data_IF_739571991110
#
_entry.id   IF_739571991110
#
_cell.length_a   1.000
_cell.length_b   1.000
_cell.length_c   1.000
_cell.angle_alpha   90.00
_cell.angle_beta   90.00
_cell.angle_gamma   90.00
#
_symmetry.space_group_name_H-M   'P 1'
#
loop_
_entity.id
_entity.type
_entity.pdbx_description
1 polymer ?
#
# COMPACT_ATOMS: atom_id res chain seq x y z
N UNK A 1 20.30 7.89 7.94
CA UNK A 1 20.32 8.01 9.70
C UNK A 1 20.45 7.14 9.40
N UNK A 2 21.35 5.83 10.69
CA UNK A 2 21.60 4.39 10.50
C UNK A 2 21.36 3.73 12.18
N UNK A 3 20.24 4.63 12.93
CA UNK A 3 19.42 4.24 14.51
C UNK A 3 18.60 3.47 14.37
N UNK A 4 18.42 3.02 15.03
CA UNK A 4 17.13 2.25 15.38
C UNK A 4 16.03 3.30 15.07
N UNK A 5 14.49 2.47 15.15
CA UNK A 5 13.37 3.78 15.04
C UNK A 5 12.96 4.43 16.59
N UNK A 6 12.89 3.33 17.43
CA UNK A 6 12.77 3.37 18.89
C UNK A 6 14.03 5.21 19.34
N UNK A 7 15.31 5.17 18.84
CA UNK A 7 15.81 6.32 18.91
C UNK A 7 15.61 7.32 17.91
N UNK A 8 14.68 6.96 16.35
CA UNK A 8 14.57 8.23 16.11
C UNK A 8 13.48 8.94 16.76
N UNK A 9 12.34 8.56 17.75
CA UNK A 9 11.63 8.63 18.33
C UNK A 9 11.78 9.38 19.70
N UNK A 10 13.55 9.11 20.00
CA UNK A 10 13.42 10.03 21.15
C UNK A 10 13.84 11.53 20.47
N UNK A 11 13.20 12.08 21.60
CA UNK A 11 13.31 13.88 21.08
C UNK A 11 13.68 14.81 22.47
N UNK A 12 14.12 15.50 21.66
CA UNK A 12 14.85 16.83 23.32
C UNK A 12 13.76 17.83 23.15
N UNK A 13 14.19 18.55 24.63
CA UNK A 13 13.52 19.07 24.91
C UNK A 13 12.78 20.29 23.96
N UNK A 14 13.83 20.84 23.32
CA UNK A 14 13.46 21.62 22.06
C UNK A 14 12.66 21.13 21.27
N UNK A 15 12.59 20.13 20.55
CA UNK A 15 11.40 19.20 19.69
C UNK A 15 10.28 19.17 20.11
N UNK A 16 10.32 18.55 21.83
CA UNK A 16 8.93 18.32 22.46
C UNK A 16 8.27 20.12 22.59
N UNK A 17 8.78 20.97 22.53
CA UNK A 17 8.20 22.76 22.59
C UNK A 17 7.93 22.84 21.39
N UNK A 18 8.03 22.55 20.54
CA UNK A 18 8.07 22.49 19.15
C UNK A 18 6.82 21.62 18.12
N UNK A 19 6.19 20.99 18.81
CA UNK A 19 5.26 20.03 18.80
C UNK A 19 3.77 20.87 19.77
N UNK A 20 4.58 20.96 21.31
CA UNK A 20 3.47 21.84 21.80
C UNK A 20 3.00 23.17 21.28
N UNK A 21 3.58 24.06 20.32
CA UNK A 21 3.24 25.13 20.14
C UNK A 21 2.29 24.88 19.13
N UNK A 22 2.61 23.61 18.24
CA UNK A 22 1.45 23.28 17.00
C UNK A 22 0.36 22.97 17.86
N UNK A 23 0.22 22.01 18.37
CA UNK A 23 -1.11 21.61 19.61
C UNK A 23 -1.40 22.76 20.20
N UNK A 24 -1.09 23.43 20.58
CA UNK A 24 -1.81 24.61 21.22
C UNK A 24 -2.40 25.48 20.11
N UNK A 25 -2.12 25.65 18.76
CA UNK A 25 -2.97 25.87 17.66
C UNK A 25 -3.55 25.57 17.57
N UNK A 26 -4.09 24.27 17.18
CA UNK A 26 -4.84 23.53 16.78
C UNK A 26 -5.76 23.45 18.03
N UNK A 27 -5.29 23.41 19.31
CA UNK A 27 -6.63 23.45 20.54
C UNK A 27 -7.20 25.04 20.70
N UNK A 28 -6.88 25.92 19.74
CA UNK A 28 -7.39 27.41 20.07
C UNK A 28 -8.07 27.62 18.51
N UNK A 29 -8.18 26.77 17.87
CA UNK A 29 -8.75 26.73 16.59
C UNK A 29 -7.79 27.72 15.29
N UNK A 30 -6.75 28.00 15.90
CA UNK A 30 -5.53 28.87 14.71
C UNK A 30 -4.83 28.02 13.75
N UNK A 31 -6.18 27.02 13.12
CA UNK A 31 -5.68 25.96 12.01
C UNK A 31 -4.78 26.64 11.02
N UNK A 32 -4.75 27.81 10.56
CA UNK A 32 -4.49 28.53 9.16
C UNK A 32 -2.77 28.42 9.91
N UNK A 33 -2.80 28.69 10.93
CA UNK A 33 -0.97 28.74 11.36
C UNK A 33 -0.43 27.46 12.22
N UNK A 34 -1.55 26.74 12.18
CA UNK A 34 -0.87 25.47 12.74
C UNK A 34 -0.68 24.72 11.48
N UNK A 35 -1.29 24.59 10.14
CA UNK A 35 -1.01 24.23 8.73
C UNK A 35 -0.20 24.58 8.20
N UNK A 36 0.55 26.38 8.56
CA UNK A 36 1.87 26.87 7.37
C UNK A 36 2.93 26.57 8.81
N UNK A 37 2.60 25.77 9.84
CA UNK A 37 3.47 25.57 10.87
C UNK A 37 3.87 23.75 10.15
N UNK A 38 3.17 23.43 9.94
CA UNK A 38 3.43 21.98 9.13
C UNK A 38 3.80 21.72 8.36
N UNK A 39 3.20 22.78 7.11
CA UNK A 39 4.20 22.58 5.87
C UNK A 39 5.23 23.12 5.61
N UNK A 40 5.86 24.13 6.71
CA UNK A 40 7.68 24.15 6.58
C UNK A 40 7.92 22.85 7.18
N UNK A 41 8.19 21.93 7.59
CA UNK A 41 8.65 21.18 8.28
C UNK A 41 8.92 20.06 7.43
N UNK A 42 10.05 19.48 7.08
CA UNK A 42 10.66 18.34 6.34
C UNK A 42 9.51 17.04 6.76
N UNK A 43 9.71 15.88 5.80
CA UNK A 43 8.80 14.83 5.94
C UNK A 43 8.81 14.25 7.72
N UNK A 44 10.37 14.13 7.37
CA UNK A 44 10.89 13.39 9.11
C UNK A 44 10.58 13.99 9.78
N UNK A 45 10.69 15.21 10.22
CA UNK A 45 10.55 16.07 10.83
C UNK A 45 8.68 15.41 11.67
N UNK A 46 7.63 15.86 9.93
CA UNK A 46 6.30 15.67 10.10
C UNK A 46 5.87 14.77 10.55
N UNK A 47 6.07 13.61 10.61
CA UNK A 47 5.79 12.26 10.31
C UNK A 47 6.30 12.10 11.79
N UNK A 48 7.45 12.33 11.97
CA UNK A 48 7.43 12.33 13.94
C UNK A 48 6.87 13.09 14.91
N UNK A 49 6.06 14.05 14.45
CA UNK A 49 4.83 14.69 15.04
C UNK A 49 4.08 14.12 15.35
N UNK A 50 3.41 13.53 13.90
CA UNK A 50 2.49 12.42 14.09
C UNK A 50 2.39 11.69 14.90
N UNK A 51 3.64 10.78 14.89
CA UNK A 51 3.73 9.90 15.83
C UNK A 51 3.91 10.10 17.39
N UNK A 52 4.16 10.93 17.63
CA UNK A 52 4.21 11.66 19.38
C UNK A 52 3.47 12.05 18.96
N UNK A 53 2.14 13.04 18.66
CA UNK A 53 1.21 13.58 19.05
C UNK A 53 -0.35 13.23 18.28
N UNK A 54 -1.32 12.75 19.36
CA UNK A 54 -2.70 12.56 18.94
C UNK A 54 -2.98 13.60 18.03
N UNK A 55 -3.01 14.59 18.87
CA UNK A 55 -4.06 15.73 18.22
C UNK A 55 -3.10 16.87 16.64
N UNK A 56 -1.76 16.59 16.40
CA UNK A 56 -1.23 16.87 15.39
C UNK A 56 -1.76 15.40 14.24
N UNK A 57 -1.28 14.23 14.52
CA UNK A 57 -2.14 13.59 13.84
C UNK A 57 -3.48 13.55 13.65
N UNK A 58 -4.73 13.10 14.71
CA UNK A 58 -6.25 13.70 14.19
C UNK A 58 -6.43 15.34 13.61
N UNK A 59 -5.43 15.82 13.64
CA UNK A 59 -5.60 17.52 12.42
C UNK A 59 -5.16 16.77 10.86
N UNK A 60 -3.87 16.84 10.86
CA UNK A 60 -3.44 16.38 9.30
C UNK A 60 -3.83 14.92 8.21
N UNK A 61 -4.59 14.20 9.52
CA UNK A 61 -6.14 13.13 8.77
C UNK A 61 -6.96 13.41 7.78
N UNK A 62 -7.01 14.66 8.44
CA UNK A 62 -8.46 15.67 7.55
C UNK A 62 -8.33 16.03 6.33
N UNK A 63 -9.56 16.13 5.87
CA UNK A 63 -9.31 16.28 4.25
C UNK A 63 -8.79 17.43 3.64
N UNK A 64 -9.12 18.46 4.74
CA UNK A 64 -8.38 19.77 4.21
C UNK A 64 -7.41 19.81 4.49
N UNK A 65 -6.37 18.82 5.01
CA UNK A 65 -4.77 19.00 5.28
C UNK A 65 -3.88 18.27 4.14
N UNK A 66 -4.87 16.98 3.06
CA UNK A 66 -4.48 16.73 2.12
C UNK A 66 -3.66 17.55 1.10
N UNK A 67 -2.97 18.51 0.96
CA UNK A 67 -2.13 19.43 0.49
C UNK A 67 -0.61 19.47 1.03
N UNK A 68 -0.83 19.12 2.60
CA UNK A 68 0.64 18.82 3.10
C UNK A 68 1.66 17.45 2.72
N UNK A 69 0.40 17.17 2.59
CA UNK A 69 0.70 15.41 1.73
C UNK A 69 1.09 15.51 0.66
N UNK A 70 0.23 15.83 0.17
CA UNK A 70 0.61 15.91 -1.39
C UNK A 70 1.85 16.51 -1.81
N UNK A 71 2.18 17.39 -1.18
CA UNK A 71 3.52 18.27 -1.65
C UNK A 71 4.38 17.71 -1.46
N UNK A 72 4.62 16.61 -0.06
CA UNK A 72 5.49 15.74 -0.21
C UNK A 72 5.49 14.38 -1.08
N UNK A 73 4.16 13.91 -1.13
CA UNK A 73 3.95 12.66 -2.41
C UNK A 73 4.39 13.39 -3.62
N UNK A 74 4.60 15.01 -4.20
CA UNK A 74 4.95 15.00 -5.41
C UNK A 74 6.51 15.25 -5.13
N UNK A 75 7.17 15.38 -3.95
CA UNK A 75 8.72 15.11 -4.07
C UNK A 75 9.06 14.26 -4.02
N UNK A 76 8.86 13.19 -4.52
CA UNK A 76 9.72 11.63 -4.74
C UNK A 76 9.01 11.34 -6.29
N UNK A 77 8.68 12.67 -6.73
CA UNK A 77 8.39 12.11 -8.32
C UNK A 77 9.66 12.44 -9.00
N UNK A 78 9.79 11.58 -10.58
CA UNK A 78 11.13 11.36 -10.69
C UNK A 78 11.03 12.19 -12.05
N UNK A 79 11.46 12.38 -13.30
CA UNK A 79 11.65 12.79 -14.74
C UNK A 79 10.55 11.90 -15.38
N UNK A 80 11.03 10.78 -15.16
CA UNK A 80 9.94 9.15 -16.03
C UNK A 80 8.99 8.66 -15.20
N UNK A 81 8.53 9.65 -13.84
CA UNK A 81 7.72 8.22 -13.02
C UNK A 81 7.00 9.30 -12.12
N UNK A 82 5.72 9.42 -11.64
CA UNK A 82 5.15 10.26 -10.45
C UNK A 82 4.39 9.25 -9.91
N UNK A 83 3.99 9.33 -8.95
CA UNK A 83 3.01 8.65 -8.09
C UNK A 83 1.55 8.77 -8.18
N UNK A 84 0.63 8.02 -8.21
CA UNK A 84 -0.63 8.18 -8.61
C UNK A 84 -1.64 7.83 -7.06
N UNK A 85 -2.42 8.82 -6.48
CA UNK A 85 -3.47 8.70 -5.53
C UNK A 85 -4.67 7.56 -5.91
N UNK A 86 -4.70 6.53 -4.99
CA UNK A 86 -5.73 5.70 -5.11
C UNK A 86 -6.36 5.52 -4.21
N UNK A 87 -7.70 4.96 -4.19
CA UNK A 87 -8.38 4.51 -2.72
C UNK A 87 -8.45 3.14 -2.74
N UNK A 88 -8.26 2.35 -1.63
CA UNK A 88 -9.10 3.07 -0.48
C UNK A 88 -7.85 3.71 0.84
N UNK A 89 -6.72 3.81 0.18
CA UNK A 89 -5.79 4.32 1.12
C UNK A 89 -5.86 5.97 1.12
N UNK A 90 -5.51 6.58 2.05
CA UNK A 90 -5.35 8.15 2.74
C UNK A 90 -3.87 8.35 1.65
N UNK A 91 -4.02 9.64 1.38
CA UNK A 91 -2.53 10.25 1.03
C UNK A 91 -1.33 9.99 2.04
N UNK A 92 -2.13 10.49 3.64
CA UNK A 92 -1.13 10.42 4.58
C UNK A 92 -0.59 9.00 4.72
N UNK A 93 -1.23 7.74 4.40
CA UNK A 93 -0.92 6.86 4.59
C UNK A 93 0.12 6.31 3.50
N UNK A 94 -0.12 6.80 2.18
CA UNK A 94 0.45 6.56 1.04
C UNK A 94 1.74 6.79 1.25
N UNK A 95 2.08 8.19 1.57
CA UNK A 95 2.93 9.43 1.36
C UNK A 95 4.39 8.49 2.81
N UNK A 96 3.38 8.36 3.91
CA UNK A 96 4.20 7.78 5.07
C UNK A 96 4.75 6.61 4.93
N UNK A 97 3.79 5.37 4.23
CA UNK A 97 4.52 4.19 3.66
C UNK A 97 5.54 4.35 2.58
N UNK A 98 5.62 4.87 1.71
CA UNK A 98 6.68 5.45 0.76
C UNK A 98 7.96 5.80 1.99
N UNK A 99 7.51 6.85 2.63
CA UNK A 99 8.91 7.53 3.30
C UNK A 99 9.23 6.03 4.34
N UNK A 100 8.54 5.44 5.03
CA UNK A 100 9.18 4.10 5.80
C UNK A 100 9.93 3.03 4.64
N UNK A 101 9.29 3.14 3.53
CA UNK A 101 10.11 2.22 2.61
C UNK A 101 11.44 2.55 2.43
N UNK A 102 11.29 3.62 1.87
CA UNK A 102 12.56 4.23 1.65
C UNK A 102 13.73 4.04 3.00
N UNK A 103 13.33 4.31 3.92
CA UNK A 103 14.17 4.29 5.54
C UNK A 103 14.45 2.39 5.28
N UNK A 104 14.22 1.67 5.17
CA UNK A 104 14.44 0.65 5.07
C UNK A 104 15.21 0.06 4.35
N UNK A 105 14.82 0.73 3.02
CA UNK A 105 16.04 0.54 1.83
C UNK A 105 17.48 1.20 2.63
N UNK A 106 17.39 2.36 3.12
CA UNK A 106 18.90 2.98 3.69
C UNK A 106 19.11 2.04 4.86
N UNK A 107 18.29 1.62 5.24
CA UNK A 107 18.96 0.36 6.66
C UNK A 107 19.99 -1.21 5.89
N UNK A 108 18.76 -1.26 5.06
CA UNK A 108 19.46 -2.45 4.06
C UNK A 108 21.03 -2.00 3.62
N UNK A 109 21.00 -0.98 2.97
CA UNK A 109 22.52 -0.62 2.20
C UNK A 109 23.59 -0.34 3.62
N UNK A 110 23.23 -0.19 4.60
CA UNK A 110 24.01 0.38 5.75
C UNK A 110 24.42 -1.02 6.28
N UNK A 111 23.40 -1.88 6.82
CA UNK A 111 23.72 -3.15 7.25
C UNK A 111 24.27 -4.03 5.94
N UNK A 112 24.31 -4.13 5.10
CA UNK A 112 25.15 -4.87 3.89
C UNK A 112 24.51 -6.12 4.49
N UNK A 113 23.08 -6.07 4.98
CA UNK A 113 22.40 -7.77 4.52
C UNK A 113 20.79 -7.35 4.51
N UNK A 114 20.59 -7.99 3.63
CA UNK A 114 19.39 -8.23 3.39
C UNK A 114 18.25 -8.85 4.49
N UNK A 115 17.11 -7.79 4.88
CA UNK A 115 15.99 -7.90 6.35
C UNK A 115 17.14 -7.87 7.00
N UNK A 116 17.93 -7.02 7.80
CA UNK A 116 17.98 -6.54 9.17
C UNK A 116 17.47 -6.31 9.94
N UNK A 117 17.59 -6.23 11.22
CA UNK A 117 16.69 -5.95 12.44
C UNK A 117 16.33 -4.45 12.50
N UNK A 118 16.54 -2.90 11.96
CA UNK A 118 16.24 -2.00 11.52
C UNK A 118 15.49 -1.97 10.04
N UNK A 119 16.17 -2.56 9.15
CA UNK A 119 15.42 -2.52 7.99
C UNK A 119 13.72 -3.51 8.10
N UNK A 120 13.69 -4.28 8.61
CA UNK A 120 12.46 -5.14 9.21
C UNK A 120 11.48 -4.17 10.43
N UNK A 121 12.31 -3.62 10.80
CA UNK A 121 11.88 -2.39 12.20
C UNK A 121 10.63 -1.52 10.72
N UNK A 122 11.48 -0.73 10.26
CA UNK A 122 10.93 0.50 8.91
C UNK A 122 9.60 -0.62 8.07
N UNK A 123 10.51 -2.09 7.35
CA UNK A 123 8.93 -2.30 6.47
C UNK A 123 7.69 -2.35 7.12
N UNK A 124 7.83 -2.92 8.54
CA UNK A 124 6.81 -2.95 10.01
C UNK A 124 5.67 -2.24 9.94
N UNK A 125 6.25 -0.89 9.67
CA UNK A 125 6.01 0.41 9.99
C UNK A 125 5.17 0.67 8.43
N UNK A 126 5.89 0.51 7.46
CA UNK A 126 5.32 1.23 6.30
C UNK A 126 3.99 0.10 5.72
N UNK A 127 4.23 -1.29 6.51
CA UNK A 127 3.10 -1.90 6.53
C UNK A 127 1.82 -2.36 7.18
N UNK A 128 2.36 -1.15 8.69
CA UNK A 128 1.06 -1.02 9.02
C UNK A 128 0.46 0.77 8.12
N UNK A 129 1.18 1.16 7.72
CA UNK A 129 0.49 1.98 6.60
C UNK A 129 0.01 1.79 5.29
N UNK A 130 -0.05 0.38 5.23
CA UNK A 130 -0.80 -0.55 4.02
C UNK A 130 -0.01 -0.11 2.51
N UNK A 131 1.61 0.18 3.29
CA UNK A 131 2.35 -0.40 1.83
C UNK A 131 2.97 -1.29 0.59
N UNK A 132 2.54 -1.19 -0.54
CA UNK A 132 2.97 -2.17 -1.26
C UNK A 132 4.15 -2.63 -1.50
N UNK A 133 4.90 -2.26 -1.34
CA UNK A 133 6.68 -2.55 -1.62
C UNK A 133 6.75 -3.46 -0.71
N UNK A 134 6.42 -2.77 1.10
CA UNK A 134 6.43 -3.16 2.28
C UNK A 134 5.92 -4.88 2.46
N UNK A 135 4.60 -4.71 1.84
CA UNK A 135 4.17 -6.24 1.67
C UNK A 135 4.46 -7.11 0.88
N UNK A 136 5.41 -6.42 -0.19
CA UNK A 136 5.82 -7.09 -1.15
C UNK A 136 7.28 -7.86 -0.61
N UNK A 137 7.92 -7.02 0.06
CA UNK A 137 9.23 -7.37 0.75
C UNK A 137 8.94 -8.06 2.01
N UNK A 138 7.79 -7.72 3.13
CA UNK A 138 7.70 -8.74 4.09
C UNK A 138 7.21 -10.54 3.70
N UNK A 139 6.62 -10.61 2.37
CA UNK A 139 6.07 -11.66 1.96
C UNK A 139 7.65 -12.43 2.22
N UNK A 140 8.43 -12.03 0.73
CA UNK A 140 9.23 -12.16 0.83
C UNK A 140 10.42 -12.69 1.62
N UNK A 141 11.07 -11.89 2.82
CA UNK A 141 11.64 -12.60 3.65
C UNK A 141 10.64 -13.72 4.70
N UNK A 142 9.20 -13.46 5.16
CA UNK A 142 8.68 -14.74 5.70
C UNK A 142 8.92 -15.86 4.69
N UNK A 143 8.30 -15.57 3.16
CA UNK A 143 8.71 -16.88 2.34
C UNK A 143 10.29 -17.51 2.57
N UNK A 144 11.32 -17.03 2.48
CA UNK A 144 12.20 -17.50 2.50
C UNK A 144 12.94 -18.29 3.97
N UNK A 145 12.06 -17.31 5.62
CA UNK A 145 12.15 -17.89 6.59
C UNK A 145 11.37 -19.43 6.64
N UNK A 146 10.61 -19.32 5.47
CA UNK A 146 9.44 -20.89 5.84
C UNK A 146 10.34 -21.79 4.93
N UNK A 147 11.23 -21.52 3.99
CA UNK A 147 11.81 -22.02 3.03
C UNK A 147 12.82 -22.81 3.92
N UNK A 148 13.64 -21.97 4.84
CA UNK A 148 14.57 -22.62 5.70
C UNK A 148 13.62 -23.84 7.04
N UNK A 149 12.77 -23.70 6.91
CA UNK A 149 12.35 -24.93 7.54
C UNK A 149 11.21 -24.29 9.02
N UNK A 150 11.13 -23.03 8.75
CA UNK A 150 10.34 -22.59 10.09
C UNK A 150 8.86 -22.04 9.43
N UNK A 151 8.19 -23.37 9.08
CA UNK A 151 6.59 -23.67 8.91
C UNK A 151 6.07 -22.64 9.02
N UNK A 152 5.74 -22.10 10.24
CA UNK A 152 4.96 -20.80 10.43
C UNK A 152 5.01 -19.62 9.75
N UNK A 153 5.84 -19.34 9.07
CA UNK A 153 6.11 -18.36 8.60
C UNK A 153 5.47 -18.36 7.35
N UNK A 154 4.67 -19.58 6.54
CA UNK A 154 3.87 -19.91 5.82
C UNK A 154 2.52 -19.03 5.53
N UNK A 155 2.50 -18.80 7.01
CA UNK A 155 1.01 -18.23 7.49
C UNK A 155 1.40 -16.71 7.48
N UNK A 156 2.14 -16.14 8.09
CA UNK A 156 3.07 -14.40 7.42
C UNK A 156 3.03 -14.26 5.84
N UNK A 157 3.68 -15.49 5.24
CA UNK A 157 3.39 -15.00 3.68
C UNK A 157 2.67 -14.70 2.89
N UNK A 158 1.74 -15.16 3.80
CA UNK A 158 0.31 -15.17 2.92
C UNK A 158 -0.37 -14.29 3.17
N UNK A 159 -0.72 -13.89 4.39
CA UNK A 159 -0.95 -12.62 5.38
C UNK A 159 -0.80 -11.33 5.14
N UNK A 160 0.60 -10.92 4.53
CA UNK A 160 1.20 -9.80 4.19
C UNK A 160 1.10 -9.54 2.40
N UNK A 161 0.53 -10.90 1.72
CA UNK A 161 0.01 -11.26 0.28
C UNK A 161 -1.58 -10.83 0.04
N UNK A 162 -2.29 -11.65 1.15
CA UNK A 162 -4.08 -11.06 1.51
C UNK A 162 -3.93 -9.51 2.31
N UNK A 163 -2.76 -8.71 2.59
CA UNK A 163 -2.93 -7.54 2.98
C UNK A 163 -2.50 -6.69 2.03
N UNK A 164 -2.29 -7.12 1.07
CA UNK A 164 -1.66 -6.37 -0.71
C UNK A 164 -2.54 -6.29 -1.46
N UNK A 165 -3.57 -7.37 -0.90
CA UNK A 165 -5.04 -7.60 -2.06
C UNK A 165 -6.04 -6.90 -1.29
N UNK A 166 -6.30 -6.44 -0.33
CA UNK A 166 -7.21 -5.26 0.10
C UNK A 166 -6.56 -4.02 0.18
N UNK A 167 -5.28 -3.66 -0.53
CA UNK A 167 -5.78 -1.88 -0.60
C UNK A 167 -4.49 -1.81 -2.49
N UNK A 168 -4.40 -2.82 -3.00
CA UNK A 168 -3.04 -2.55 -4.24
C UNK A 168 -4.45 -3.67 -5.34
N UNK A 169 -5.11 -3.49 -5.33
CA UNK A 169 -5.82 -3.53 -6.34
C UNK A 169 -5.17 -4.92 -7.56
N UNK A 170 -5.15 -4.83 -8.74
CA UNK A 170 -4.45 -6.04 -9.54
C UNK A 170 -3.05 -6.45 -8.95
N UNK A 171 -2.13 -5.44 -8.73
CA UNK A 171 -1.08 -5.72 -8.22
C UNK A 171 -0.83 -6.45 -6.81
N UNK A 172 -1.58 -5.87 -5.84
CA UNK A 172 -2.00 -6.94 -4.81
C UNK A 172 -2.85 -8.23 -4.65
N UNK A 173 -3.19 -8.44 -5.69
CA UNK A 173 -4.16 -9.95 -6.06
C UNK A 173 -2.94 -10.59 -6.86
N UNK A 174 -1.86 -10.30 -7.94
CA UNK A 174 -0.83 -10.56 -8.34
C UNK A 174 0.22 -11.14 -7.06
N UNK A 175 0.96 -10.48 -6.25
CA UNK A 175 1.37 -10.95 -5.39
C UNK A 175 0.52 -11.63 -4.09
N UNK A 176 -0.88 -12.22 -3.91
CA UNK A 176 -1.03 -13.11 -3.69
C UNK A 176 -1.44 -14.08 -4.46
N UNK A 177 -1.60 -14.21 -5.79
CA UNK A 177 -1.15 -15.24 -6.70
C UNK A 177 0.50 -15.99 -6.87
N UNK A 178 1.24 -14.72 -6.88
CA UNK A 178 2.75 -15.51 -6.47
C UNK A 178 3.15 -16.23 -5.94
N UNK A 179 2.27 -15.74 -4.45
CA UNK A 179 2.40 -16.23 -3.21
C UNK A 179 2.44 -17.63 -2.91
N UNK A 180 1.04 -17.86 -3.65
CA UNK A 180 0.36 -18.86 -3.30
C UNK A 180 1.11 -20.48 -3.99
N UNK A 181 1.54 -19.76 -5.34
CA UNK A 181 2.47 -20.31 -6.43
C UNK A 181 3.97 -20.90 -5.46
N UNK A 182 4.24 -19.55 -4.90
CA UNK A 182 5.91 -20.15 -4.13
C UNK A 182 5.64 -20.95 -2.81
N UNK A 183 4.43 -20.85 -2.11
CA UNK A 183 4.02 -22.46 -1.52
C UNK A 183 3.67 -23.05 -1.50
N UNK A 184 2.94 -23.67 -2.97
CA UNK A 184 2.70 -24.63 -3.68
C UNK A 184 3.77 -25.59 -4.04
N UNK A 185 5.14 -25.03 -4.28
CA UNK A 185 6.21 -25.82 -4.46
C UNK A 185 6.63 -26.09 -3.28
N UNK A 186 6.51 -25.98 -2.78
CA UNK A 186 7.09 -26.11 -0.84
C UNK A 186 6.13 -27.62 -0.25
N UNK A 187 4.74 -27.50 -0.66
CA UNK A 187 3.79 -28.09 0.30
C UNK A 187 3.67 -29.53 -0.49
N UNK A 188 3.17 -30.30 0.24
CA UNK A 188 3.36 -31.77 0.17
C UNK A 188 2.05 -32.06 -0.37
N UNK A 189 0.78 -30.81 -0.21
CA UNK A 189 -0.11 -31.44 -1.35
C UNK A 189 -0.75 -29.68 -1.72
N UNK A 190 -0.33 -29.86 -2.54
CA UNK A 190 0.16 -28.63 -4.08
C UNK A 190 -1.03 -27.82 -4.18
N UNK A 191 -2.40 -28.97 -4.19
CA UNK A 191 -3.36 -28.54 -4.97
C UNK A 191 -4.38 -27.11 -4.34
N UNK A 192 -4.35 -27.21 -3.30
CA UNK A 192 -4.91 -25.81 -2.85
C UNK A 192 -4.47 -24.93 -3.25
N UNK A 193 -3.28 -24.53 -2.98
CA UNK A 193 -2.53 -23.48 -3.29
C UNK A 193 -2.66 -22.91 -4.49
N UNK A 194 -2.49 -23.67 -6.04
CA UNK A 194 -2.97 -23.34 -7.08
C UNK A 194 -4.46 -23.14 -7.13
N UNK A 195 -5.22 -23.51 -6.98
CA UNK A 195 -6.64 -23.40 -6.71
C UNK A 195 -6.96 -21.39 -6.06
N UNK A 196 -6.33 -21.25 -5.02
CA UNK A 196 -5.91 -19.86 -4.16
C UNK A 196 -5.22 -19.42 -5.76
N UNK A 197 -4.21 -19.43 -6.39
CA UNK A 197 -3.50 -18.58 -7.25
C UNK A 197 -4.24 -18.43 -9.11
N UNK A 198 -5.44 -19.26 -8.92
CA UNK A 198 -5.98 -18.98 -9.77
C UNK A 198 -7.14 -18.46 -9.59
N UNK A 199 -7.84 -18.16 -8.14
CA UNK A 199 -8.36 -17.47 -8.46
C UNK A 199 -7.89 -16.07 -7.83
N UNK A 200 -6.94 -15.96 -7.43
CA UNK A 200 -6.43 -14.29 -7.42
C UNK A 200 -6.15 -14.18 -8.63
N UNK A 201 -5.38 -14.88 -9.39
CA UNK A 201 -5.17 -14.13 -10.90
C UNK A 201 -5.99 -13.69 -11.76
N UNK A 202 -7.07 -14.31 -11.40
CA UNK A 202 -8.87 -14.13 -12.42
C UNK A 202 -9.19 -13.06 -11.47
N UNK A 203 -8.91 -12.57 -10.71
CA UNK A 203 -9.41 -11.44 -10.23
C UNK A 203 -8.95 -10.21 -10.56
N UNK A 204 -7.16 -10.37 -10.38
CA UNK A 204 -6.20 -9.22 -10.81
C UNK A 204 -6.40 -9.16 -12.29
N UNK A 205 -6.85 -10.20 -13.14
CA UNK A 205 -7.51 -9.28 -14.68
C UNK A 205 -8.40 -9.00 -14.87
N UNK A 206 -9.67 -9.34 -14.05
CA UNK A 206 -10.79 -8.41 -14.01
C UNK A 206 -10.76 -6.94 -13.46
N UNK A 207 -9.91 -6.88 -12.21
CA UNK A 207 -9.23 -5.48 -11.73
C UNK A 207 -8.60 -4.34 -12.85
N UNK A 208 -8.07 -5.10 -13.94
CA UNK A 208 -6.82 -4.68 -14.62
C UNK A 208 -7.43 -3.01 -15.08
N UNK A 209 -8.51 -3.15 -15.86
CA UNK A 209 -9.17 -2.21 -16.50
C UNK A 209 -9.40 -1.31 -15.39
N UNK A 210 -9.68 -1.33 -14.11
CA UNK A 210 -10.54 -0.25 -13.45
C UNK A 210 -9.20 0.55 -13.38
N UNK A 211 -10.14 2.14 -12.81
CA UNK A 211 -8.86 3.51 -13.10
C UNK A 211 -7.99 3.77 -12.17
N UNK A 212 -8.42 3.51 -10.75
CA UNK A 212 -7.43 3.06 -9.59
C UNK A 212 -6.99 1.86 -9.57
N UNK A 213 -6.84 0.71 -10.60
CA UNK A 213 -6.31 -0.12 -10.55
C UNK A 213 -4.71 -0.02 -11.31
N UNK A 214 -5.38 0.37 -12.73
CA UNK A 214 -4.16 1.50 -13.57
C UNK A 214 -3.35 1.94 -12.89
N UNK A 215 -3.60 3.16 -11.82
CA UNK A 215 -2.74 3.71 -10.53
C UNK A 215 -2.13 2.88 -9.81
N UNK A 216 -2.40 1.98 -9.41
CA UNK A 216 -1.94 0.61 -8.56
C UNK A 216 -1.11 0.40 -9.23
N UNK A 217 -1.16 -0.11 -10.09
CA UNK A 217 -0.11 -0.75 -11.40
C UNK A 217 0.92 0.63 -11.67
N UNK A 218 0.79 1.55 -11.85
CA UNK A 218 1.63 1.98 -12.04
C UNK A 218 3.12 2.24 -11.10
N UNK A 219 2.31 2.64 -9.64
CA UNK A 219 2.75 3.05 -8.56
C UNK A 219 3.37 1.63 -8.51
N UNK A 220 3.33 0.11 -8.44
CA UNK A 220 3.61 -1.17 -7.90
C UNK A 220 4.81 -1.47 -8.76
N UNK A 221 5.00 -1.16 -9.95
CA UNK A 221 5.14 -1.17 -10.84
C UNK A 221 6.81 -0.13 -11.50
N UNK A 222 6.62 1.33 -10.87
CA UNK A 222 7.66 2.35 -11.04
C UNK A 222 7.02 2.86 -12.50
N UNK A 223 5.78 2.92 -13.14
CA UNK A 223 5.55 2.95 -14.63
C UNK A 223 5.88 2.28 -16.07
N UNK A 224 6.83 1.30 -15.18
CA UNK A 224 6.84 0.22 -16.57
C UNK A 224 5.69 -0.98 -16.92
N UNK A 225 4.55 -0.50 -16.43
CA UNK A 225 3.54 -1.51 -16.56
C UNK A 225 3.81 -2.91 -16.04
N UNK A 226 2.55 -3.73 -16.19
CA UNK A 226 2.78 -5.14 -15.90
C UNK A 226 3.62 -6.17 -16.36
N UNK A 227 3.95 -6.29 -17.58
CA UNK A 227 4.87 -6.97 -17.95
C UNK A 227 6.15 -6.75 -17.62
N UNK A 228 6.81 -5.54 -17.98
CA UNK A 228 7.81 -5.07 -17.79
C UNK A 228 8.34 -4.34 -16.38
N UNK A 229 7.02 -4.56 -15.53
CA UNK A 229 7.46 -4.30 -13.97
C UNK A 229 7.34 -6.38 -13.29
N UNK A 230 7.42 -7.10 -13.91
CA UNK A 230 7.19 -8.17 -13.64
C UNK A 230 8.16 -9.29 -14.18
N UNK A 231 9.00 -8.34 -15.13
CA UNK A 231 9.94 -9.16 -15.50
C UNK A 231 10.51 -10.89 -15.01
N UNK A 232 10.06 -11.78 -15.58
CA UNK A 232 10.73 -13.26 -15.13
C UNK A 232 9.30 -13.93 -14.67
N UNK A 233 8.15 -13.37 -14.41
CA UNK A 233 7.30 -13.86 -13.66
C UNK A 233 6.16 -13.65 -13.91
N UNK A 234 5.45 -12.71 -15.06
CA UNK A 234 4.31 -12.88 -15.86
C UNK A 234 4.70 -12.59 -16.90
N UNK A 235 4.09 -13.31 -18.10
CA UNK A 235 4.44 -12.66 -19.83
C UNK A 235 3.22 -12.44 -19.96
N UNK A 236 1.88 -13.15 -19.64
CA UNK A 236 0.57 -12.95 -20.47
C UNK A 236 -0.75 -13.06 -19.83
N UNK A 237 -1.58 -13.05 -19.52
CA UNK A 237 -2.52 -13.42 -18.57
C UNK A 237 -3.25 -14.71 -18.82
N UNK A 238 -3.65 -14.79 -20.20
CA UNK A 238 -3.91 -16.65 -20.89
C UNK A 238 -2.27 -17.68 -20.36
N UNK A 239 -1.13 -17.17 -20.66
CA UNK A 239 -0.13 -18.16 -20.58
C UNK A 239 -0.48 -18.47 -19.05
N UNK A 240 -0.52 -17.33 -17.65
CA UNK A 240 -0.57 -17.39 -16.70
C UNK A 240 -1.27 -18.69 -16.10
N UNK A 241 -2.68 -17.99 -16.89
CA UNK A 241 -4.12 -18.97 -16.21
C UNK A 241 -3.81 -20.39 -16.53
N UNK A 242 -3.51 -20.51 -17.75
CA UNK A 242 -3.37 -22.02 -18.51
C UNK A 242 -2.11 -22.74 -17.56
N UNK A 243 -1.10 -21.89 -17.29
CA UNK A 243 0.36 -22.63 -16.52
C UNK A 243 -0.35 -23.05 -15.47
N UNK A 244 -1.53 -22.33 -14.37
CA UNK A 244 -1.89 -22.36 -13.33
C UNK A 244 -2.13 -23.68 -12.80
N UNK A 245 -3.46 -23.52 -13.88
CA UNK A 245 -4.30 -25.03 -14.13
C UNK A 245 -3.68 -26.20 -14.38
N UNK A 246 -2.85 -25.86 -15.13
CA UNK A 246 -1.92 -27.48 -15.99
C UNK A 246 -0.76 -27.94 -14.43
N UNK A 247 -0.36 -27.23 -14.02
CA UNK A 247 0.84 -27.30 -12.62
C UNK A 247 0.12 -27.51 -11.94
N UNK A 248 -1.28 -26.64 -11.32
CA UNK A 248 -2.17 -27.37 -10.51
C UNK A 248 -2.68 -28.56 -10.37
N UNK A 249 -2.97 -29.07 -11.83
CA UNK A 249 -3.70 -29.88 -12.24
C UNK A 249 -5.31 -30.21 -11.94
N UNK A 250 -5.92 -28.58 -11.56
CA UNK A 250 -7.14 -28.49 -11.45
C UNK A 250 -8.29 -29.07 -12.08
N UNK A 251 -8.88 -29.90 -11.62
CA UNK A 251 -10.39 -30.23 -12.09
C UNK A 251 -11.15 -29.25 -12.94
N UNK A 252 -11.85 -29.91 -14.04
CA UNK A 252 -12.53 -29.11 -14.82
C UNK A 252 -13.39 -28.29 -14.14
N UNK A 253 -14.47 -29.53 -13.27
CA UNK A 253 -15.31 -29.30 -12.76
C UNK A 253 -15.30 -27.96 -11.38
N UNK A 254 -13.99 -27.96 -11.07
CA UNK A 254 -13.34 -26.57 -10.25
C UNK A 254 -12.60 -25.35 -10.78
N UNK A 255 -12.29 -25.70 -11.96
CA UNK A 255 -12.39 -24.61 -12.87
C UNK A 255 -13.40 -23.39 -12.45
N UNK A 256 -14.62 -24.29 -13.21
CA UNK A 256 -15.98 -23.24 -13.55
C UNK A 256 -16.15 -22.16 -11.96
N UNK A 257 -16.27 -22.92 -11.29
CA UNK A 257 -16.31 -22.97 -9.46
C UNK A 257 -15.13 -21.52 -9.02
N UNK A 258 -14.54 -21.93 -9.37
CA UNK A 258 -13.26 -20.64 -9.53
C UNK A 258 -13.53 -19.78 -10.31
N UNK A 259 -13.58 -19.45 -11.51
CA UNK A 259 -14.26 -18.42 -12.17
C UNK A 259 -15.46 -17.94 -11.82
N UNK A 260 -16.36 -18.16 -11.01
CA UNK A 260 -17.70 -17.91 -10.32
C UNK A 260 -17.53 -17.27 -9.43
N UNK A 261 -16.43 -17.65 -8.44
CA UNK A 261 -15.90 -17.08 -7.39
C UNK A 261 -15.48 -15.99 -7.45
N UNK A 262 -14.24 -16.03 -7.79
CA UNK A 262 -13.37 -15.00 -8.92
C UNK A 262 -14.17 -13.33 -9.47
N UNK A 263 -15.10 -13.79 -10.21
CA UNK A 263 -16.38 -12.73 -10.76
C UNK A 263 -17.10 -12.31 -9.70
N UNK A 264 -17.84 -12.91 -8.58
CA UNK A 264 -18.36 -12.66 -7.98
C UNK A 264 -17.66 -11.72 -6.68
N UNK A 265 -16.23 -11.98 -6.07
CA UNK A 265 -15.67 -11.08 -5.49
C UNK A 265 -15.05 -9.75 -6.67
N UNK A 266 -14.84 -10.29 -7.79
CA UNK A 266 -14.59 -8.56 -8.32
C UNK A 266 -15.59 -7.77 -8.44
N UNK A 267 -16.91 -8.56 -8.27
CA UNK A 267 -17.48 -7.45 -8.08
C UNK A 267 -18.14 -6.96 -7.53
N UNK A 268 -17.87 -7.58 -6.21
CA UNK A 268 -17.97 -6.90 -4.56
C UNK A 268 -17.31 -5.79 -4.99
N UNK A 269 -16.06 -6.03 -5.30
CA UNK A 269 -15.07 -4.80 -5.18
C UNK A 269 -15.40 -3.80 -6.34
N UNK A 270 -15.77 -3.93 -6.95
CA UNK A 270 -16.25 -2.74 -8.29
C UNK A 270 -17.56 -2.01 -7.67
N UNK A 271 -18.07 -2.87 -6.96
CA UNK A 271 -19.51 -2.46 -6.86
C UNK A 271 -19.45 -1.46 -5.62
N UNK A 272 -18.36 -1.61 -4.95
CA UNK A 272 -17.88 -0.91 -3.36
C UNK A 272 -17.25 0.81 -4.13
N UNK A 273 -16.62 0.47 -4.77
CA UNK A 273 -15.65 1.68 -5.73
C UNK A 273 -16.52 2.70 -6.85
N UNK A 274 -17.68 1.87 -7.22
CA UNK A 274 -18.93 2.57 -8.00
C UNK A 274 -19.52 3.61 -6.78
N UNK A 275 -20.41 2.66 -6.20
CA UNK A 275 -20.95 3.78 -4.94
C UNK A 275 -20.31 5.16 -4.66
N UNK A 276 -19.17 4.75 -3.94
CA UNK A 276 -18.35 5.82 -3.60
C UNK A 276 -18.41 6.91 -4.34
N UNK A 277 -18.08 6.86 -5.62
CA UNK A 277 -18.06 7.48 -7.10
C UNK A 277 -19.22 8.76 -7.14
N UNK A 278 -20.43 7.89 -6.91
CA UNK A 278 -21.58 8.61 -7.02
C UNK A 278 -22.21 9.67 -5.75
N UNK A 279 -21.75 9.03 -4.51
CA UNK A 279 -21.94 10.09 -3.57
C UNK A 279 -21.38 11.10 -3.26
N UNK A 280 -19.89 10.89 -3.63
CA UNK A 280 -19.01 11.93 -3.55
C UNK A 280 -19.65 12.94 -4.96
N UNK A 281 -19.77 12.46 -6.26
CA UNK A 281 -20.33 13.48 -7.01
C UNK A 281 -22.04 13.96 -6.63
N UNK A 282 -22.40 13.33 -5.82
CA UNK A 282 -23.66 14.09 -5.13
C UNK A 282 -23.02 15.58 -3.79
N UNK A 283 -22.49 14.49 -3.39
CA UNK A 283 -21.86 16.13 -2.22
C UNK A 283 -20.73 17.32 -2.92
N UNK A 284 -20.40 16.69 -4.42
CA UNK A 284 -20.01 18.18 -4.78
C UNK A 284 -20.57 18.87 -5.52
N UNK A 285 -22.19 18.09 -5.87
CA UNK A 285 -23.21 18.62 -6.23
C UNK A 285 -24.03 20.15 -5.65
N UNK A 286 -23.66 19.68 -4.26
CA UNK A 286 -24.56 20.14 -3.22
C UNK A 286 -24.38 21.10 -2.52
N UNK A 287 -22.82 21.02 -2.72
CA UNK A 287 -21.50 22.21 -2.15
C UNK A 287 -21.48 23.32 -2.87
N UNK A 288 -21.84 23.13 -4.40
CA UNK A 288 -21.54 23.93 -5.56
C UNK A 288 -22.93 24.88 -5.74
N UNK A 289 -24.31 24.31 -5.27
CA UNK A 289 -25.32 24.69 -5.27
C UNK A 289 -25.30 25.87 -3.94
N UNK A 290 -24.54 25.24 -2.80
CA UNK A 290 -24.69 26.20 -1.23
C UNK A 290 -23.37 26.73 -1.40
N UNK A 291 -22.82 27.77 -2.27
CA UNK A 291 -22.26 28.11 -2.49
C UNK A 291 -23.13 29.58 -3.12
N UNK A 292 -22.86 30.69 -2.23
CA UNK A 292 -23.95 31.77 -3.02
C UNK A 292 -23.30 32.66 -3.75
N UNK A 293 -23.50 32.97 -4.99
CA UNK A 293 -23.68 33.58 -6.23
C UNK A 293 -22.96 34.48 -5.79
N UNK A 294 -21.83 34.90 -5.61
CA UNK A 294 -21.13 36.50 -5.46
C UNK A 294 -21.01 37.48 -6.61
N UNK A 295 -22.01 37.61 -7.22
CA UNK A 295 -22.22 38.53 -8.64
C UNK A 295 -21.82 39.65 -8.72
N UNK A 296 -20.64 39.94 -9.14
CA UNK A 296 -19.62 41.30 -9.31
C UNK A 296 -20.67 42.44 -8.95
#
# INVERSE_FOLDING_TARGET
MGGSYNDWLKSPYSELKKINIIENLIKENDFDRAKLLLNNLDLTTLIKYTELSKTITDFCEKSEQNDIWRAHLQSFNEDDFSFEEYPPLTLSQFVKGIYFYGQAAECREVEGKAFGDNELEFLRKSAHQHCFYAYNSLSTWAYEKYKMGLNDYSLLTLHYAQKASQYHWTPGYLLFYKTCLNLAILSNSSSLPYQEALEALLIARKLSEHSYSISAINNAYFGKGLIHGNKTQFESWDKAISETIAKGKIPSALINKIYDIACEKTKQILDRFTHEVKDKAEEEKLENEAAPNLSI
#
